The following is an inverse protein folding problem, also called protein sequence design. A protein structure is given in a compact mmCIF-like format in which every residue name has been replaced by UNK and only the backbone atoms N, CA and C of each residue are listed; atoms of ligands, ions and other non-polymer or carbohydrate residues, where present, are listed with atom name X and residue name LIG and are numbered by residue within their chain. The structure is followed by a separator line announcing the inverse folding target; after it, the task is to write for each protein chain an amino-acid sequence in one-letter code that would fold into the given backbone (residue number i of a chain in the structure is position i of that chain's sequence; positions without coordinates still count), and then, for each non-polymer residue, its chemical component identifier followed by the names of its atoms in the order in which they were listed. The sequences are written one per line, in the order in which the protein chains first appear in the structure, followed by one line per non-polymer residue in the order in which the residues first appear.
data_IF_361415584734
#
_entry.id   IF_361415584734
#
_cell.length_a   1.000
_cell.length_b   1.000
_cell.length_c   1.000
_cell.angle_alpha   90.00
_cell.angle_beta   90.00
_cell.angle_gamma   90.00
#
_symmetry.space_group_name_H-M   'P 1'
#
loop_
_entity.id
_entity.type
_entity.pdbx_description
1 polymer ?
#
# COMPACT_ATOMS: atom_id res chain seq x y z
N UNK A 1 -5.02 13.99 -7.57
CA UNK A 1 -4.98 14.06 -9.30
C UNK A 1 -4.80 13.05 -9.69
N UNK A 2 -4.12 11.74 -8.83
CA UNK A 2 -4.44 10.34 -9.39
C UNK A 2 -5.02 9.22 -8.51
N UNK A 3 -5.68 9.30 -7.48
CA UNK A 3 -6.38 9.09 -6.21
C UNK A 3 -7.26 9.33 -6.35
N UNK A 4 -7.49 10.53 -7.34
CA UNK A 4 -9.07 10.97 -6.97
C UNK A 4 -10.58 9.87 -7.45
N UNK A 5 -10.41 9.03 -8.10
CA UNK A 5 -11.92 7.83 -7.69
C UNK A 5 -11.94 6.82 -6.64
N UNK A 6 -11.51 7.39 -5.35
CA UNK A 6 -11.50 6.36 -4.18
C UNK A 6 -12.18 7.40 -3.15
N UNK A 7 -12.54 8.20 -3.49
CA UNK A 7 -13.18 9.35 -2.57
C UNK A 7 -11.97 9.26 -0.85
N UNK A 8 -11.11 9.63 -1.23
CA UNK A 8 -10.21 9.75 0.09
C UNK A 8 -10.33 11.01 0.72
N UNK A 9 -9.96 10.83 2.34
CA UNK A 9 -10.35 12.02 3.12
C UNK A 9 -8.65 12.77 2.74
N UNK A 10 -8.27 13.96 3.76
CA UNK A 10 -7.14 14.84 3.36
C UNK A 10 -6.31 13.72 4.64
N UNK A 11 -6.24 13.09 5.57
CA UNK A 11 -5.74 12.53 6.15
C UNK A 11 -5.26 11.42 5.31
N UNK A 12 -5.76 10.10 4.69
CA UNK A 12 -5.40 9.10 4.13
C UNK A 12 -4.64 9.97 3.02
N UNK A 13 -5.35 11.16 1.92
CA UNK A 13 -4.07 11.57 1.13
C UNK A 13 -2.91 11.39 1.29
N UNK A 14 -2.64 12.55 2.51
CA UNK A 14 -1.88 12.80 3.52
C UNK A 14 -0.69 11.58 3.72
N UNK A 15 -1.29 10.25 4.22
CA UNK A 15 -0.49 8.92 4.69
C UNK A 15 -0.38 8.53 3.28
N UNK A 16 -0.79 8.75 2.24
CA UNK A 16 -0.35 8.22 0.79
C UNK A 16 0.73 8.98 0.71
N UNK A 17 1.25 10.43 0.61
CA UNK A 17 2.45 10.72 0.42
C UNK A 17 3.73 10.38 1.24
N UNK A 18 3.25 10.46 2.57
CA UNK A 18 4.55 10.25 3.28
C UNK A 18 4.42 8.72 3.50
N UNK A 19 3.78 7.94 2.90
CA UNK A 19 4.18 6.17 2.68
C UNK A 19 4.63 6.49 1.36
N UNK A 20 4.80 7.00 0.27
CA UNK A 20 5.54 7.56 -1.22
C UNK A 20 6.88 7.96 -0.54
N UNK A 21 7.38 8.65 0.06
CA UNK A 21 8.11 9.26 0.86
C UNK A 21 9.45 8.17 1.32
N UNK A 22 8.33 7.46 2.52
CA UNK A 22 9.14 6.13 3.06
C UNK A 22 9.27 5.10 2.41
N UNK A 23 8.79 4.64 0.99
CA UNK A 23 9.20 3.82 0.01
C UNK A 23 10.10 4.11 -0.26
N UNK A 24 10.12 5.08 -1.21
CA UNK A 24 11.16 5.29 -1.72
C UNK A 24 12.38 5.82 -0.95
N UNK A 25 12.42 6.00 0.46
CA UNK A 25 13.62 6.19 1.62
C UNK A 25 14.19 4.70 1.53
N UNK A 26 13.70 3.92 1.93
CA UNK A 26 13.77 2.97 2.24
C UNK A 26 14.09 1.65 1.00
N UNK A 27 13.75 2.11 -0.26
CA UNK A 27 13.70 1.28 -0.88
C UNK A 27 15.09 1.29 -1.41
N UNK A 28 15.88 2.30 -0.79
CA UNK A 28 17.70 2.02 -1.25
C UNK A 28 18.15 1.09 -0.28
N UNK A 29 17.35 0.22 0.66
CA UNK A 29 18.13 -0.16 1.55
C UNK A 29 17.34 -1.84 1.46
N UNK A 30 16.19 -2.00 0.46
CA UNK A 30 15.87 -2.99 1.24
C UNK A 30 15.38 -3.68 -0.68
N UNK A 31 15.91 -2.85 -1.52
CA UNK A 31 15.06 -3.20 -2.92
C UNK A 31 13.74 -3.86 -3.13
N UNK A 32 12.42 -3.32 -2.71
CA UNK A 32 11.35 -3.31 -2.12
C UNK A 32 10.68 -2.61 -3.47
N UNK A 33 11.24 -1.96 -5.10
CA UNK A 33 10.39 -2.19 -5.50
C UNK A 33 11.48 -1.34 -7.11
N UNK A 34 11.53 -1.74 -7.75
CA UNK A 34 11.93 -1.24 -9.10
C UNK A 34 11.42 0.29 -9.59
N UNK A 35 10.54 0.56 -9.23
CA UNK A 35 9.80 2.08 -9.61
C UNK A 35 9.83 2.94 -8.53
N UNK A 36 10.50 3.89 -8.45
CA UNK A 36 10.58 4.75 -7.56
C UNK A 36 9.83 5.85 -7.92
N UNK A 37 9.46 6.29 -9.36
CA UNK A 37 8.92 7.85 -9.81
C UNK A 37 7.99 7.84 -9.73
N UNK A 38 7.23 9.62 -9.11
CA UNK A 38 5.72 9.28 -8.33
C UNK A 38 4.82 9.01 -8.99
N UNK A 39 4.74 9.51 -10.42
CA UNK A 39 3.33 9.46 -11.00
C UNK A 39 3.57 7.79 -10.89
N UNK A 40 4.58 6.82 -11.45
CA UNK A 40 4.19 5.61 -11.46
C UNK A 40 3.91 4.62 -10.15
N UNK A 41 4.46 5.00 -9.19
CA UNK A 41 4.00 4.44 -8.07
C UNK A 41 2.59 4.79 -7.74
N UNK A 42 1.88 6.02 -7.28
CA UNK A 42 0.59 6.25 -7.48
C UNK A 42 0.08 5.55 -8.60
N UNK A 43 0.07 5.31 -9.73
CA UNK A 43 -0.56 4.37 -10.97
C UNK A 43 -0.34 3.57 -10.67
N UNK A 44 1.15 2.56 -10.61
CA UNK A 44 0.97 1.10 -10.70
C UNK A 44 1.33 0.03 -9.19
N UNK A 45 1.47 0.59 -8.18
CA UNK A 45 0.95 0.55 -7.05
C UNK A 45 0.07 1.24 -6.14
N UNK A 46 -0.31 2.26 -6.09
CA UNK A 46 -1.21 2.24 -5.13
C UNK A 46 -2.68 2.41 -5.34
N UNK A 47 -2.73 3.08 -6.98
CA UNK A 47 -4.53 3.23 -7.49
C UNK A 47 -4.76 1.49 -7.88
N UNK A 48 -3.40 0.65 -8.34
CA UNK A 48 -3.39 -0.55 -8.51
C UNK A 48 -4.35 -1.29 -7.12
N UNK A 49 -3.85 -0.92 -6.15
CA UNK A 49 -3.93 -1.68 -5.20
C UNK A 49 -5.21 -1.37 -4.63
N UNK A 50 -5.75 -0.21 -4.80
CA UNK A 50 -6.79 0.30 -4.33
C UNK A 50 -8.19 -0.31 -5.81
N UNK A 51 -7.72 -0.41 -6.45
CA UNK A 51 -8.85 -1.28 -7.67
C UNK A 51 -9.59 -2.12 -6.97
N UNK A 52 -9.20 -2.93 -6.19
CA UNK A 52 -9.89 -4.04 -5.96
C UNK A 52 -10.94 -3.64 -5.60
N UNK A 53 -11.07 -2.71 -4.25
CA UNK A 53 -12.37 -2.15 -3.98
C UNK A 53 -13.43 -2.09 -4.98
N UNK A 54 -13.09 -2.05 -6.26
CA UNK A 54 -14.74 -1.59 -7.29
C UNK A 54 -14.82 -3.38 -7.26
N UNK A 55 -14.43 -4.12 -6.78
CA UNK A 55 -14.66 -6.10 -6.89
C UNK A 55 -15.29 -6.22 -5.57
N UNK A 56 -14.62 -5.68 -4.63
CA UNK A 56 -14.63 -6.25 -3.23
C UNK A 56 -15.10 -5.19 -1.94
N UNK A 57 -16.50 -5.45 -1.29
CA UNK A 57 -16.66 -4.38 -0.27
C UNK A 57 -16.13 -4.49 0.70
N UNK A 58 -14.73 -4.06 0.39
CA UNK A 58 -14.20 -4.13 2.18
C UNK A 58 -14.44 -3.46 3.72
N UNK A 59 -15.18 -3.11 3.59
CA UNK A 59 -16.27 -2.77 4.64
C UNK A 59 -16.72 -3.89 5.03
N UNK A 60 -17.09 -4.71 5.04
CA UNK A 60 -17.41 -5.94 5.43
C UNK A 60 -16.51 -7.01 5.87
N UNK A 61 -15.14 -6.55 5.28
CA UNK A 61 -13.98 -7.51 5.59
C UNK A 61 -13.11 -6.73 6.85
N UNK A 62 -12.86 -7.70 8.29
CA UNK A 62 -12.09 -7.31 8.83
C UNK A 62 -10.59 -7.87 8.91
N UNK A 63 -10.50 -8.71 7.84
CA UNK A 63 -9.00 -9.77 8.32
C UNK A 63 -8.46 -9.90 6.90
N UNK A 64 -7.59 -8.98 6.86
CA UNK A 64 -6.89 -9.70 5.68
C UNK A 64 -5.46 -10.47 5.88
N UNK A 65 -5.15 -11.06 4.68
CA UNK A 65 -3.78 -11.68 4.67
C UNK A 65 -3.40 -11.34 3.47
N UNK A 66 -2.43 -11.00 3.44
CA UNK A 66 -1.55 -10.43 2.23
C UNK A 66 0.19 -11.06 2.27
N UNK A 67 0.45 -12.28 0.87
CA UNK A 67 1.32 -13.02 0.94
C UNK A 67 2.04 -12.75 -0.17
N UNK A 68 3.32 -12.46 -0.08
CA UNK A 68 4.16 -11.83 -0.58
C UNK A 68 4.05 -10.35 -0.31
N UNK A 69 3.85 -9.72 0.22
CA UNK A 69 3.61 -8.23 0.70
C UNK A 69 4.36 -7.42 0.11
N UNK A 70 6.04 -8.18 0.29
CA UNK A 70 7.05 -7.40 -0.17
C UNK A 70 7.32 -5.49 0.19
N UNK A 71 7.16 -4.44 -0.92
CA UNK A 71 7.19 -3.10 -0.43
C UNK A 71 5.86 -2.84 -0.14
N UNK A 72 4.71 -3.94 0.58
CA UNK A 72 3.43 -3.68 1.24
C UNK A 72 2.19 -3.49 0.61
N UNK A 73 2.20 -4.00 -1.07
CA UNK A 73 1.46 -3.64 -2.01
C UNK A 73 0.75 -5.46 -1.56
N UNK A 74 -0.54 -5.45 -2.15
CA UNK A 74 -1.74 -4.41 -1.61
C UNK A 74 -2.17 -4.00 -0.32
N UNK A 75 -1.70 -4.94 0.53
CA UNK A 75 -1.98 -4.54 2.33
C UNK A 75 -2.50 -3.04 2.46
N UNK A 76 -1.04 -2.32 2.62
CA UNK A 76 -0.64 -1.03 2.94
C UNK A 76 -2.03 -0.10 2.76
N UNK A 77 -1.99 0.31 1.01
CA UNK A 77 -2.44 1.41 0.31
C UNK A 77 -4.22 0.55 0.78
N UNK A 78 -4.64 -0.40 1.35
CA UNK A 78 -5.96 -1.23 1.49
C UNK A 78 -6.33 -0.51 3.05
N UNK A 79 -5.16 -0.53 3.92
CA UNK A 79 -5.26 -0.36 5.35
C UNK A 79 -5.43 1.32 5.50
N UNK A 80 -4.96 1.41 4.42
CA UNK A 80 -5.15 3.72 4.44
C UNK A 80 -6.31 3.84 4.22
N UNK A 81 -6.92 3.30 3.27
CA UNK A 81 -8.04 3.49 2.53
C UNK A 81 -9.37 2.96 3.53
N UNK A 82 -8.81 1.79 3.91
CA UNK A 82 -10.00 1.05 4.95
C UNK A 82 -9.40 1.17 6.72
N UNK A 83 -9.10 1.64 7.11
CA UNK A 83 -8.73 1.69 8.59
C UNK A 83 -8.83 0.79 9.44
N UNK A 84 -10.06 0.52 9.74
CA UNK A 84 -10.58 -1.05 10.50
C UNK A 84 -10.09 -2.86 9.90
N UNK A 85 -9.50 -2.27 8.84
CA UNK A 85 -8.74 -3.62 8.29
C UNK A 85 -7.57 -4.58 9.30
N UNK A 86 -7.26 -5.69 10.11
CA UNK A 86 -6.75 -5.93 10.58
C UNK A 86 -6.01 -6.95 9.66
N UNK A 87 -4.74 -6.50 9.15
CA UNK A 87 -3.73 -7.38 8.47
C UNK A 87 -2.54 -8.09 8.92
N UNK A 88 -2.75 -9.43 8.05
CA UNK A 88 -1.52 -10.20 8.62
C UNK A 88 -0.33 -10.21 6.89
N UNK A 89 0.82 -9.53 7.02
CA UNK A 89 1.49 -9.63 5.97
C UNK A 89 2.87 -10.57 6.10
N UNK A 90 2.37 -11.76 4.82
CA UNK A 90 3.52 -12.96 4.73
C UNK A 90 4.70 -12.71 3.93
N UNK A 91 5.80 -12.30 4.24
CA UNK A 91 6.74 -11.68 3.29
C UNK A 91 7.54 -13.08 3.56
N UNK A 92 8.42 -13.71 2.60
CA UNK A 92 9.74 -14.88 2.86
C UNK A 92 11.18 -13.93 3.07
N UNK A 93 11.32 -12.73 2.51
CA UNK A 93 12.39 -11.89 2.33
C UNK A 93 12.76 -11.22 3.48
N UNK A 94 13.53 -12.00 4.80
CA UNK A 94 13.97 -11.20 6.04
C UNK A 94 14.46 -9.84 5.67
N UNK A 95 14.97 -9.45 4.47
CA UNK A 95 15.70 -7.62 4.44
C UNK A 95 13.77 -6.98 4.16
N UNK A 96 12.94 -7.61 3.72
CA UNK A 96 11.51 -6.81 3.01
C UNK A 96 10.76 -6.60 4.61
N UNK A 97 10.73 -8.05 5.29
CA UNK A 97 10.33 -8.14 6.70
C UNK A 97 10.76 -7.10 7.45
N UNK A 98 11.78 -6.64 7.26
CA UNK A 98 12.68 -5.38 8.47
C UNK A 98 11.58 -3.50 8.04
N UNK A 99 11.19 -3.99 6.35
CA UNK A 99 10.31 -2.89 5.95
C UNK A 99 9.13 -2.91 6.52
N UNK A 100 8.52 -4.05 6.37
CA UNK A 100 6.95 -3.92 6.89
C UNK A 100 6.76 -3.99 8.38
N UNK A 101 8.03 -4.01 9.45
CA UNK A 101 7.99 -4.16 10.54
C UNK A 101 7.56 -2.21 11.63
#
# INVERSE_FOLDING_TARGET
MMLNGFNLDEKQSRQFAEYYDFLVAENKKYNLTAITEEAQVYGKHFYDSLAAMFFIDFSKIEKLCDIGSGGGFPAIPLKIAFPHLRLSLIEPTRKKIGFLR
#
